data_IF_142012353338
#
_entry.id   IF_142012353338
#
_cell.length_a   1.000
_cell.length_b   1.000
_cell.length_c   1.000
_cell.angle_alpha   90.00
_cell.angle_beta   90.00
_cell.angle_gamma   90.00
#
_symmetry.space_group_name_H-M   'P 1'
#
loop_
_entity.id
_entity.type
_entity.pdbx_description
1 polymer ?
#
# COMPACT_ATOMS: atom_id res chain seq x y z
N UNK A 1 -54.41 -7.79 -20.38
CA UNK A 1 -54.28 -8.93 -21.46
C UNK A 1 -52.66 -8.71 -22.10
N UNK A 2 -51.68 -9.95 -22.57
CA UNK A 2 -51.82 -11.27 -21.63
C UNK A 2 -49.96 -11.92 -21.99
N UNK A 3 -50.28 -12.46 -21.12
CA UNK A 3 -48.75 -13.12 -21.19
C UNK A 3 -49.33 -14.83 -21.18
N UNK A 4 -48.66 -15.68 -21.31
CA UNK A 4 -49.06 -16.95 -20.99
C UNK A 4 -48.66 -17.48 -19.65
N UNK A 5 -48.96 -18.57 -19.01
CA UNK A 5 -48.59 -18.47 -17.77
C UNK A 5 -47.11 -19.06 -17.39
N UNK A 6 -46.62 -19.70 -18.85
CA UNK A 6 -45.39 -19.67 -19.03
C UNK A 6 -44.05 -18.30 -19.72
N UNK A 7 -45.06 -17.59 -20.28
CA UNK A 7 -43.63 -16.44 -20.39
C UNK A 7 -43.80 -15.89 -18.93
N UNK A 8 -44.88 -15.82 -18.58
CA UNK A 8 -45.28 -14.73 -17.17
C UNK A 8 -43.97 -15.34 -16.29
N UNK A 9 -43.77 -16.79 -16.00
CA UNK A 9 -43.11 -17.61 -15.25
C UNK A 9 -41.21 -16.81 -15.98
N UNK A 10 -41.40 -17.29 -16.88
CA UNK A 10 -39.88 -16.99 -17.32
C UNK A 10 -39.51 -15.69 -17.38
N UNK A 11 -40.75 -14.35 -17.47
CA UNK A 11 -40.24 -13.07 -17.66
C UNK A 11 -39.93 -12.55 -15.55
N UNK A 12 -40.67 -12.95 -14.90
CA UNK A 12 -40.72 -12.95 -13.26
C UNK A 12 -39.53 -13.14 -13.33
N UNK A 13 -38.83 -14.43 -13.47
CA UNK A 13 -37.59 -14.91 -13.19
C UNK A 13 -36.48 -14.27 -13.60
N UNK A 14 -36.46 -14.13 -14.51
CA UNK A 14 -35.39 -12.31 -15.43
C UNK A 14 -35.53 -10.94 -14.76
N UNK A 15 -36.81 -10.79 -13.99
CA UNK A 15 -36.13 -9.68 -13.45
C UNK A 15 -36.51 -9.96 -12.16
N UNK A 16 -36.68 -10.79 -11.26
CA UNK A 16 -35.91 -11.43 -9.86
C UNK A 16 -34.56 -11.19 -9.97
N UNK A 17 -34.09 -12.16 -11.01
CA UNK A 17 -32.66 -12.80 -10.80
C UNK A 17 -31.38 -11.38 -10.92
N UNK A 18 -32.18 -10.63 -11.62
CA UNK A 18 -31.88 -9.07 -12.16
C UNK A 18 -31.49 -8.21 -11.39
N UNK A 19 -32.84 -7.80 -10.37
CA UNK A 19 -32.76 -7.72 -8.81
C UNK A 19 -32.33 -8.22 -8.44
N UNK A 20 -31.70 -9.35 -7.90
CA UNK A 20 -30.68 -9.43 -6.92
C UNK A 20 -29.34 -9.81 -7.48
N UNK A 21 -29.02 -9.43 -8.46
CA UNK A 21 -27.59 -9.14 -8.96
C UNK A 21 -27.55 -7.65 -8.89
N UNK A 22 -28.52 -6.81 -9.23
CA UNK A 22 -28.10 -4.98 -8.93
C UNK A 22 -27.92 -5.17 -7.95
N UNK A 23 -28.42 -5.20 -6.78
CA UNK A 23 -28.74 -5.28 -5.61
C UNK A 23 -27.66 -5.64 -4.49
N UNK A 24 -27.07 -6.74 -5.14
CA UNK A 24 -25.67 -7.01 -4.46
C UNK A 24 -24.30 -6.13 -4.16
N UNK A 25 -24.54 -5.45 -5.64
CA UNK A 25 -22.84 -4.28 -5.60
C UNK A 25 -23.19 -3.45 -4.88
N UNK A 26 -24.25 -2.41 -4.27
CA UNK A 26 -24.53 -1.51 -3.10
C UNK A 26 -24.31 -2.75 -1.85
N UNK A 27 -24.80 -4.02 -1.49
CA UNK A 27 -24.72 -4.46 -0.24
C UNK A 27 -23.34 -4.84 0.33
N UNK A 28 -22.35 -5.28 -0.99
CA UNK A 28 -21.10 -5.48 -1.03
C UNK A 28 -20.39 -4.49 -0.38
N UNK A 29 -20.52 -3.21 -1.30
CA UNK A 29 -19.85 -1.89 -0.56
C UNK A 29 -20.38 -2.04 0.59
N UNK A 30 -21.76 -1.54 1.19
CA UNK A 30 -22.17 -1.46 2.92
C UNK A 30 -21.01 -2.16 3.47
N UNK A 31 -21.06 -3.46 3.14
CA UNK A 31 -20.71 -4.78 4.04
C UNK A 31 -19.20 -4.36 4.24
N UNK A 32 -18.17 -4.16 2.69
CA UNK A 32 -16.80 -3.95 2.90
C UNK A 32 -16.44 -2.42 3.97
N UNK A 33 -17.57 -1.78 3.29
CA UNK A 33 -17.35 -0.49 4.69
C UNK A 33 -17.37 -0.36 5.86
N UNK A 34 -18.43 -1.24 6.37
CA UNK A 34 -18.45 -1.76 7.54
C UNK A 34 -17.64 -1.96 8.35
N UNK A 35 -17.17 -3.45 7.50
CA UNK A 35 -16.17 -4.16 7.92
C UNK A 35 -14.23 -3.23 8.33
N UNK A 36 -14.52 -2.41 7.31
CA UNK A 36 -12.98 -1.21 7.68
C UNK A 36 -13.08 -0.32 9.14
N UNK A 37 -14.64 0.03 9.06
CA UNK A 37 -14.79 1.10 10.31
C UNK A 37 -14.52 0.13 11.63
N UNK A 38 -15.23 -0.87 11.71
CA UNK A 38 -15.51 -1.99 13.05
C UNK A 38 -14.07 -2.55 13.35
N UNK A 39 -13.13 -2.52 11.99
CA UNK A 39 -11.81 -3.14 12.67
C UNK A 39 -10.70 -1.88 12.97
N UNK A 40 -11.40 -0.48 12.94
CA UNK A 40 -10.17 0.31 12.61
C UNK A 40 -10.59 0.84 14.31
N UNK A 41 -11.47 0.46 14.88
CA UNK A 41 -11.93 1.26 16.66
C UNK A 41 -10.18 1.16 17.61
N UNK A 42 -9.86 0.36 17.31
CA UNK A 42 -8.54 0.39 18.58
C UNK A 42 -7.33 1.18 18.02
N UNK A 43 -7.18 1.57 17.03
CA UNK A 43 -5.94 2.25 15.78
C UNK A 43 -6.16 3.99 16.69
N UNK A 44 -5.36 3.90 17.33
CA UNK A 44 -4.92 5.83 18.42
C UNK A 44 -4.67 6.90 17.40
N UNK A 45 -4.49 6.44 16.07
CA UNK A 45 -4.51 7.42 15.24
C UNK A 45 -5.96 8.22 14.98
N UNK A 46 -5.57 9.71 15.17
CA UNK A 46 -6.64 10.31 15.07
C UNK A 46 -7.58 10.82 13.58
N UNK A 47 -6.26 10.37 11.89
CA UNK A 47 -6.33 10.61 11.13
C UNK A 47 -7.73 10.17 10.53
N UNK A 48 -8.51 10.68 9.53
CA UNK A 48 -9.76 10.12 9.03
C UNK A 48 -9.20 9.26 7.84
N UNK A 49 -10.12 8.11 8.25
CA UNK A 49 -9.82 6.53 7.22
C UNK A 49 -9.93 7.14 5.04
N UNK A 50 -10.07 7.98 4.95
CA UNK A 50 -10.55 8.71 3.71
C UNK A 50 -8.51 9.08 3.18
N UNK A 51 -7.92 9.71 4.27
CA UNK A 51 -6.73 10.33 4.36
C UNK A 51 -5.63 8.80 4.42
N UNK A 52 -5.65 7.91 5.35
CA UNK A 52 -5.03 6.98 4.78
C UNK A 52 -5.04 6.19 3.54
N UNK A 53 -6.55 6.19 3.42
CA UNK A 53 -6.96 4.94 2.08
C UNK A 53 -6.03 6.14 0.92
N UNK A 54 -6.29 7.42 0.91
CA UNK A 54 -5.68 8.44 -0.40
C UNK A 54 -4.24 8.29 -0.42
N UNK A 55 -3.49 7.94 0.47
CA UNK A 55 -2.07 8.02 1.07
C UNK A 55 -1.33 6.52 0.45
N UNK A 56 -2.32 5.43 0.31
CA UNK A 56 -1.88 4.40 0.45
C UNK A 56 -2.20 4.03 -1.94
N UNK A 57 -3.32 4.30 -2.09
CA UNK A 57 -3.57 4.82 -3.16
C UNK A 57 -2.43 5.34 -4.01
N UNK A 58 -1.87 6.29 -3.43
CA UNK A 58 -0.90 7.57 -4.29
C UNK A 58 0.36 6.67 -3.92
N UNK A 59 0.69 5.97 -2.86
CA UNK A 59 1.89 5.40 -2.82
C UNK A 59 2.22 3.96 -3.79
N UNK A 60 1.10 3.74 -4.30
CA UNK A 60 1.36 2.58 -5.09
C UNK A 60 1.07 3.02 -6.98
N UNK A 61 2.57 3.72 -7.70
CA UNK A 61 2.66 4.48 -9.00
C UNK A 61 1.85 3.14 -9.76
N UNK A 62 2.48 2.14 -10.07
CA UNK A 62 2.38 0.95 -10.46
C UNK A 62 0.72 0.75 -10.78
N UNK A 63 0.05 0.82 -9.46
CA UNK A 63 -1.45 1.09 -9.96
C UNK A 63 -2.20 1.56 -10.62
N UNK A 64 -1.91 2.88 -10.10
CA UNK A 64 -2.23 4.20 -11.01
C UNK A 64 -2.03 4.09 -12.48
N UNK A 65 -0.74 3.63 -12.80
CA UNK A 65 -0.37 3.06 -14.72
C UNK A 65 -1.75 1.99 -15.01
N UNK A 66 -1.78 1.26 -14.29
CA UNK A 66 -2.37 -0.02 -15.00
C UNK A 66 -4.08 0.38 -14.76
N UNK A 67 -4.82 1.10 -14.20
CA UNK A 67 -5.64 1.41 -13.88
C UNK A 67 -5.78 2.27 -15.39
N UNK A 68 -4.81 3.82 -15.16
CA UNK A 68 -5.18 4.49 -16.21
C UNK A 68 -5.17 3.90 -17.86
N UNK A 69 -4.40 2.54 -17.96
CA UNK A 69 -4.71 1.68 -19.14
C UNK A 69 -5.92 1.19 -19.34
N UNK A 70 -6.56 0.78 -18.68
CA UNK A 70 -7.80 0.73 -17.89
C UNK A 70 -8.95 0.90 -18.22
N UNK A 71 -8.56 2.51 -17.83
CA UNK A 71 -9.51 3.58 -18.69
C UNK A 71 -9.31 3.61 -20.02
N UNK A 72 -8.18 3.76 -20.57
CA UNK A 72 -8.17 3.93 -22.03
C UNK A 72 -8.99 2.09 -22.52
N UNK A 73 -8.89 1.58 -22.01
CA UNK A 73 -9.27 -0.14 -22.69
C UNK A 73 -11.15 0.60 -22.70
N UNK A 74 -11.47 0.71 -21.59
CA UNK A 74 -13.24 1.52 -21.38
C UNK A 74 -13.56 2.41 -22.27
N UNK A 75 -12.38 3.40 -22.70
CA UNK A 75 -13.12 4.28 -23.71
C UNK A 75 -13.11 3.95 -24.92
N UNK A 76 -12.77 2.79 -25.02
CA UNK A 76 -12.50 2.40 -27.00
C UNK A 76 -13.43 1.49 -26.93
N UNK A 77 -14.67 1.24 -25.86
CA UNK A 77 -15.59 0.47 -25.98
C UNK A 77 -17.06 1.64 -26.62
N UNK A 78 -17.52 0.83 -27.80
CA UNK A 78 -18.57 1.68 -28.10
C UNK A 78 -19.69 1.97 -27.45
N UNK A 79 -20.46 3.35 -27.35
CA UNK A 79 -21.44 3.48 -26.21
C UNK A 79 -20.79 4.16 -25.30
N UNK A 80 -19.73 4.00 -24.90
CA UNK A 80 -19.36 4.78 -23.88
C UNK A 80 -18.72 6.23 -23.95
N UNK A 81 -18.47 7.55 -23.26
CA UNK A 81 -18.26 8.71 -23.96
C UNK A 81 -16.87 8.92 -23.79
N UNK A 82 -16.26 8.27 -24.83
CA UNK A 82 -14.73 8.40 -25.11
C UNK A 82 -14.34 9.81 -24.19
N UNK A 83 -14.71 10.48 -24.32
CA UNK A 83 -13.82 11.94 -23.89
C UNK A 83 -13.83 11.91 -22.17
N UNK A 84 -14.32 11.97 -21.64
CA UNK A 84 -14.50 11.43 -20.30
C UNK A 84 -13.26 10.29 -19.73
N UNK A 85 -13.45 8.88 -20.29
CA UNK A 85 -12.75 8.32 -20.02
C UNK A 85 -11.39 8.52 -20.22
N UNK A 86 -11.08 8.93 -21.70
CA UNK A 86 -9.68 9.92 -22.04
C UNK A 86 -9.42 10.18 -21.12
N UNK A 87 -9.87 11.72 -20.62
CA UNK A 87 -9.53 12.96 -20.05
C UNK A 87 -9.46 11.95 -18.54
N UNK A 88 -9.82 11.49 -17.96
CA UNK A 88 -9.83 10.68 -16.49
C UNK A 88 -8.73 9.96 -17.24
N UNK A 89 -8.60 8.97 -17.62
CA UNK A 89 -7.06 8.36 -18.40
C UNK A 89 -5.73 8.83 -18.01
N UNK A 90 -5.75 10.21 -18.66
CA UNK A 90 -4.96 11.02 -18.95
C UNK A 90 -4.60 11.78 -17.48
N UNK A 91 -5.39 12.21 -16.72
CA UNK A 91 -5.19 12.22 -14.95
C UNK A 91 -4.58 11.25 -14.48
N UNK A 92 -5.24 9.94 -14.19
CA UNK A 92 -4.45 9.29 -13.79
C UNK A 92 -3.60 8.66 -13.78
N UNK A 93 -2.72 8.49 -15.11
CA UNK A 93 -1.81 7.96 -15.58
C UNK A 93 -0.68 9.00 -15.43
N UNK A 94 -0.99 10.61 -15.92
CA UNK A 94 0.27 11.49 -15.42
C UNK A 94 0.52 11.76 -14.14
N UNK A 95 -0.43 11.59 -13.21
CA UNK A 95 -0.86 11.60 -11.97
C UNK A 95 0.63 10.41 -11.08
N UNK A 96 -0.11 9.30 -11.32
CA UNK A 96 0.73 8.01 -11.22
C UNK A 96 2.78 8.38 -11.91
N UNK A 97 2.42 8.89 -12.85
CA UNK A 97 4.16 8.80 -13.41
C UNK A 97 4.44 10.02 -12.79
N UNK A 98 3.80 11.04 -12.45
CA UNK A 98 4.54 11.85 -11.62
C UNK A 98 4.56 11.68 -10.48
N UNK A 99 3.70 11.15 -9.22
CA UNK A 99 4.45 9.88 -8.45
C UNK A 99 5.35 9.64 -8.16
N UNK A 100 5.54 8.43 -9.37
CA UNK A 100 7.03 7.45 -9.66
C UNK A 100 7.87 8.02 -9.87
N UNK A 101 7.64 9.01 -10.57
CA UNK A 101 9.67 10.02 -10.45
C UNK A 101 9.75 10.50 -9.03
N UNK A 102 8.75 11.05 -8.60
CA UNK A 102 9.22 11.67 -7.38
C UNK A 102 9.98 10.53 -6.19
N UNK A 103 9.39 9.37 -6.10
CA UNK A 103 9.60 8.22 -5.57
C UNK A 103 10.86 8.03 -5.93
N UNK A 104 11.26 7.59 -7.39
CA UNK A 104 12.38 6.75 -7.46
C UNK A 104 13.80 7.81 -7.35
N UNK A 105 13.57 9.45 -7.49
CA UNK A 105 14.52 10.79 -6.78
C UNK A 105 14.40 10.47 -5.72
N UNK A 106 13.50 10.23 -4.83
CA UNK A 106 13.74 10.36 -3.35
C UNK A 106 14.69 8.72 -3.13
N UNK A 107 14.56 7.69 -3.59
CA UNK A 107 15.44 6.24 -3.46
C UNK A 107 16.80 6.68 -4.10
N UNK A 108 16.90 6.82 -5.22
CA UNK A 108 17.98 7.78 -5.81
C UNK A 108 19.03 8.27 -4.71
N UNK A 109 18.70 9.44 -3.88
CA UNK A 109 19.08 10.06 -3.02
C UNK A 109 19.59 9.42 -1.88
N UNK A 110 18.94 8.48 -1.84
CA UNK A 110 19.42 7.31 -0.32
C UNK A 110 20.41 6.29 -0.76
N UNK A 111 20.34 5.92 -1.98
CA UNK A 111 21.42 5.19 -2.38
C UNK A 111 22.61 5.81 -2.28
N UNK A 112 22.86 6.72 -2.83
CA UNK A 112 24.41 7.99 -2.75
C UNK A 112 24.86 7.55 -1.69
N UNK A 113 24.41 7.62 -0.51
CA UNK A 113 25.01 7.54 0.67
C UNK A 113 25.90 6.10 1.02
N UNK A 114 24.91 5.23 0.75
CA UNK A 114 25.85 3.55 0.54
C UNK A 114 27.28 3.37 0.45
N UNK A 115 28.02 3.96 -0.89
CA UNK A 115 28.90 3.97 -1.78
C UNK A 115 29.97 4.82 -0.09
N UNK A 116 29.43 6.03 0.22
CA UNK A 116 30.48 6.40 1.34
C UNK A 116 30.70 5.52 2.53
N UNK A 117 30.13 4.43 3.18
CA UNK A 117 29.98 4.14 4.31
C UNK A 117 30.34 2.72 3.83
N UNK A 118 30.88 2.14 2.93
CA UNK A 118 31.37 0.93 2.27
C UNK A 118 32.48 1.27 2.04
N UNK A 119 32.92 2.81 1.38
CA UNK A 119 34.13 2.82 0.80
C UNK A 119 35.23 2.91 2.33
N UNK A 120 34.67 3.28 3.41
CA UNK A 120 35.04 3.66 4.81
C UNK A 120 35.72 2.41 5.75
N UNK A 121 35.22 1.19 5.37
CA UNK A 121 35.48 -0.42 5.61
C UNK A 121 36.32 -1.06 4.74
N UNK A 122 37.34 -0.27 3.56
CA UNK A 122 38.18 -1.15 3.17
C UNK A 122 39.25 -0.37 3.10
N UNK A 123 40.17 -0.75 4.17
CA UNK A 123 41.91 0.13 4.76
C UNK A 123 42.04 0.77 3.80
N UNK A 124 42.57 1.88 4.21
CA UNK A 124 44.02 2.97 3.72
C UNK A 124 44.16 3.72 4.84
N UNK A 125 45.11 4.19 4.74
CA UNK A 125 45.71 4.92 6.37
C UNK A 125 45.60 5.73 6.83
N UNK A 126 45.63 6.34 7.70
CA UNK A 126 45.29 7.36 8.57
C UNK A 126 45.95 8.50 8.06
N UNK A 127 45.06 9.55 7.72
CA UNK A 127 45.97 11.02 7.36
C UNK A 127 45.22 12.11 7.74
N UNK A 128 44.89 12.48 8.68
CA UNK A 128 44.61 14.35 8.79
C UNK A 128 43.29 14.48 8.79
N UNK A 129 43.25 14.62 10.02
CA UNK A 129 41.78 15.35 10.39
C UNK A 129 42.15 17.12 10.42
N UNK A 130 40.54 16.97 9.75
CA UNK A 130 39.93 18.77 10.13
C UNK A 130 38.79 18.66 11.28
N UNK A 131 38.61 19.11 12.07
CA UNK A 131 37.18 19.06 13.11
C UNK A 131 36.35 20.60 12.43
N UNK A 132 35.30 20.03 11.91
CA UNK A 132 34.19 21.15 12.00
C UNK A 132 33.44 21.08 13.00
N UNK A 133 33.12 22.41 13.34
CA UNK A 133 33.15 22.76 15.22
C UNK A 133 30.85 22.96 14.29
N UNK A 134 30.00 22.09 15.31
CA UNK A 134 28.98 22.84 15.74
C UNK A 134 27.64 21.84 15.62
N UNK A 135 27.27 21.36 16.28
CA UNK A 135 25.89 21.15 16.79
C UNK A 135 25.54 20.40 18.31
N UNK A 136 25.18 21.06 19.26
CA UNK A 136 25.02 21.08 20.47
C UNK A 136 24.30 20.03 21.45
N UNK A 137 24.69 18.99 22.60
CA UNK A 137 24.48 17.74 22.93
C UNK A 137 23.31 17.71 23.31
N UNK A 138 22.25 17.15 22.77
CA UNK A 138 21.24 16.55 23.88
C UNK A 138 20.64 15.10 23.42
N UNK A 139 21.23 14.34 25.07
CA UNK A 139 20.89 13.06 25.37
C UNK A 139 19.38 12.73 24.82
N UNK A 140 19.27 11.63 24.62
CA UNK A 140 18.95 10.17 25.36
C UNK A 140 19.60 9.17 24.96
N UNK A 141 19.84 8.13 25.93
CA UNK A 141 20.13 6.42 25.50
C UNK A 141 18.60 5.77 24.93
N UNK A 142 19.25 4.87 24.53
CA UNK A 142 18.05 4.02 24.01
C UNK A 142 19.23 3.08 23.04
N UNK A 143 18.30 1.80 23.22
CA UNK A 143 19.52 0.51 22.46
C UNK A 143 19.50 1.00 21.09
N UNK A 144 21.04 0.48 20.64
CA UNK A 144 21.58 -0.36 19.50
C UNK A 144 20.72 -1.63 19.79
N UNK A 145 19.27 -1.91 19.03
CA UNK A 145 19.21 -3.20 18.90
C UNK A 145 19.68 -3.51 17.73
N UNK A 146 20.73 -3.87 16.73
CA UNK A 146 21.33 -4.94 16.45
C UNK A 146 20.15 -5.75 15.53
N UNK A 147 19.59 -5.92 14.57
CA UNK A 147 18.95 -6.68 13.63
C UNK A 147 20.20 -8.36 14.24
N UNK A 148 19.23 -8.60 14.48
CA UNK A 148 19.63 -10.07 14.42
C UNK A 148 18.55 -10.86 13.75
N UNK A 149 19.31 -11.18 12.81
CA UNK A 149 18.59 -12.04 11.77
C UNK A 149 18.83 -13.10 12.28
N UNK A 150 17.98 -14.13 12.30
CA UNK A 150 17.16 -15.37 13.02
C UNK A 150 18.52 -16.37 13.75
N UNK A 151 18.70 -16.16 14.93
CA UNK A 151 18.94 -17.04 15.63
C UNK A 151 18.14 -18.01 16.41
N UNK A 152 18.45 -19.28 16.35
CA UNK A 152 17.61 -20.12 17.09
C UNK A 152 17.21 -20.14 18.29
N UNK A 153 16.34 -20.21 19.32
CA UNK A 153 16.29 -19.98 20.54
C UNK A 153 16.71 -21.01 21.46
N UNK A 154 18.41 -21.55 21.65
CA UNK A 154 18.53 -22.56 22.57
C UNK A 154 18.19 -22.10 23.76
N UNK A 155 17.20 -22.64 23.99
CA UNK A 155 17.08 -22.97 26.00
C UNK A 155 18.88 -23.10 26.55
N UNK A 156 19.09 -22.31 27.27
CA UNK A 156 20.06 -22.69 28.52
C UNK A 156 19.17 -22.98 29.23
N UNK A 157 19.17 -24.63 29.23
CA UNK A 157 18.44 -25.35 30.47
C UNK A 157 19.65 -25.27 31.92
N UNK A 158 19.15 -24.08 32.76
CA UNK A 158 20.24 -23.76 33.68
C UNK A 158 20.43 -25.46 34.61
N UNK A 159 22.25 -25.15 34.40
CA UNK A 159 22.84 -26.52 35.07
C UNK A 159 22.61 -27.07 36.56
N UNK A 160 21.55 -26.11 37.00
CA UNK A 160 21.31 -26.06 38.35
C UNK A 160 20.14 -27.59 38.52
N UNK A 161 19.65 -27.80 37.00
CA UNK A 161 18.47 -28.89 37.23
C UNK A 161 18.86 -30.28 36.82
N UNK A 162 20.33 -29.93 36.37
CA UNK A 162 20.90 -31.74 35.59
C UNK A 162 21.43 -32.72 36.98
N UNK A 163 21.41 -31.88 38.12
CA UNK A 163 22.01 -32.51 39.39
C UNK A 163 21.21 -33.32 40.66
N UNK A 164 19.63 -33.21 39.88
CA UNK A 164 18.75 -33.65 40.48
C UNK A 164 17.92 -34.87 40.20
N UNK A 165 18.15 -35.36 38.85
CA UNK A 165 17.62 -36.70 37.80
C UNK A 165 19.03 -37.32 38.18
#
# INVERSE_FOLDING_TARGET
KGLSAADALQLYSILTVGDGMVSQVPALLIAITAGIIVTRVSSEESSDLGTDIGAQVVAQPKALLIGGLLLVLFGLIPGFPMITFFALAAIVTAGGYFIGLRQRKAQSSNSQDLPAVLAQGAGAPAARSKPKPGSKPRGKLGEKEEFAMTVPLLIDVDAALQAEL
#
